data_IF_657394991977
#
_entry.id   IF_657394991977
#
_cell.length_a   1.000
_cell.length_b   1.000
_cell.length_c   1.000
_cell.angle_alpha   90.00
_cell.angle_beta   90.00
_cell.angle_gamma   90.00
#
_symmetry.space_group_name_H-M   'P 1'
#
loop_
_entity.id
_entity.type
_entity.pdbx_description
1 polymer ?
#
# COMPACT_ATOMS: atom_id res chain seq x y z
N UNK A 1 17.56 -1.52 19.73
CA UNK A 1 16.91 -1.25 18.70
C UNK A 1 15.13 -1.73 19.40
N UNK A 2 14.75 -0.79 19.46
CA UNK A 2 12.98 -0.99 20.13
C UNK A 2 12.62 -1.75 19.57
N UNK A 3 12.16 -3.06 20.27
CA UNK A 3 11.55 -4.06 20.06
C UNK A 3 9.84 -4.03 19.49
N UNK A 4 9.83 -2.85 20.24
CA UNK A 4 7.84 -2.72 20.16
C UNK A 4 7.67 -1.31 19.04
N UNK A 5 8.99 -0.82 18.58
CA UNK A 5 8.64 -0.05 17.59
C UNK A 5 7.79 -0.64 16.10
N UNK A 6 6.61 -0.16 15.77
CA UNK A 6 5.59 -0.48 15.11
C UNK A 6 5.93 0.79 13.79
N UNK A 7 5.28 0.22 12.55
CA UNK A 7 4.90 1.50 11.44
C UNK A 7 4.05 1.04 11.03
N UNK A 8 2.97 2.14 10.25
CA UNK A 8 1.84 2.39 9.82
C UNK A 8 2.23 1.75 8.49
N UNK A 9 1.12 0.50 7.94
CA UNK A 9 0.73 -0.18 6.96
C UNK A 9 -0.11 0.26 6.08
N UNK A 10 -0.01 1.26 4.82
CA UNK A 10 -1.40 1.74 4.47
C UNK A 10 -1.13 0.85 2.86
N UNK A 11 -2.51 0.93 2.06
CA UNK A 11 -2.68 1.01 0.93
C UNK A 11 -2.44 1.97 0.60
N UNK A 12 -1.90 2.34 -0.71
CA UNK A 12 -1.27 3.93 -1.19
C UNK A 12 -1.54 3.76 -2.85
N UNK A 13 -2.59 4.73 -3.11
CA UNK A 13 -3.07 4.83 -4.71
C UNK A 13 -2.49 6.08 -5.16
N UNK A 14 -2.42 5.84 -6.36
CA UNK A 14 -1.31 6.59 -7.44
C UNK A 14 -2.67 6.44 -8.33
N UNK A 15 -2.81 7.78 -9.13
CA UNK A 15 -3.34 7.98 -10.35
C UNK A 15 -2.44 7.17 -12.17
N UNK A 16 -2.80 5.86 -12.87
CA UNK A 16 -2.36 5.84 -13.49
C UNK A 16 -3.56 5.95 -15.08
N UNK A 17 -2.71 5.95 -16.28
CA UNK A 17 -3.40 6.29 -17.33
C UNK A 17 -2.55 4.68 -18.61
N UNK A 18 -3.82 4.80 -19.51
CA UNK A 18 -3.56 3.59 -20.39
C UNK A 18 -4.37 2.06 -20.00
N UNK A 19 -4.69 2.17 -18.45
CA UNK A 19 -5.22 0.82 -17.99
C UNK A 19 -6.15 0.82 -18.39
N UNK A 20 -6.55 -0.94 -19.30
CA UNK A 20 -8.01 -1.30 -19.78
C UNK A 20 -9.27 -1.06 -18.60
N UNK A 21 -9.16 -1.29 -17.34
CA UNK A 21 -9.70 -1.42 -16.69
C UNK A 21 -9.83 -0.38 -15.52
N UNK A 22 -8.70 0.48 -15.21
CA UNK A 22 -8.35 0.74 -13.46
C UNK A 22 -7.85 2.36 -14.06
N UNK A 23 -8.40 3.28 -12.98
CA UNK A 23 -8.09 4.71 -12.97
C UNK A 23 -6.57 4.41 -12.19
N UNK A 24 -6.63 3.96 -11.25
CA UNK A 24 -5.71 3.89 -10.39
C UNK A 24 -4.56 2.96 -9.82
N UNK A 25 -3.51 2.82 -9.83
CA UNK A 25 -2.63 1.76 -9.29
C UNK A 25 -2.35 1.67 -7.40
N UNK A 26 -2.80 0.50 -7.35
CA UNK A 26 -2.69 0.22 -5.82
C UNK A 26 -1.64 -0.04 -5.18
N UNK A 27 -0.64 -0.16 -4.25
CA UNK A 27 0.53 -0.82 -3.67
C UNK A 27 0.30 -1.07 -2.06
N UNK A 28 1.22 -1.92 -1.40
CA UNK A 28 1.37 -1.75 0.37
C UNK A 28 2.34 -0.75 0.60
N UNK A 29 2.68 -0.21 1.18
CA UNK A 29 3.61 0.98 1.82
C UNK A 29 3.56 1.01 3.65
N UNK A 30 4.40 0.63 3.38
CA UNK A 30 5.42 0.79 5.40
C UNK A 30 5.77 2.30 5.53
N UNK A 31 5.14 2.99 6.21
CA UNK A 31 5.55 4.39 6.36
C UNK A 31 6.31 4.25 7.77
N UNK A 32 8.14 4.77 7.40
CA UNK A 32 9.03 4.41 8.46
C UNK A 32 9.39 5.74 9.14
N UNK A 33 9.43 6.70 8.01
CA UNK A 33 9.84 8.41 8.57
C UNK A 33 8.79 9.02 7.11
N UNK A 34 8.74 10.48 7.95
CA UNK A 34 8.12 11.26 7.10
C UNK A 34 8.78 11.27 5.08
N UNK A 35 9.87 10.61 4.82
CA UNK A 35 10.68 10.45 3.54
C UNK A 35 11.52 9.58 3.64
N UNK A 36 10.68 8.04 4.51
CA UNK A 36 11.39 6.56 3.92
C UNK A 36 10.26 5.82 4.10
N UNK A 37 10.36 5.01 3.11
CA UNK A 37 9.10 3.97 2.99
C UNK A 37 9.34 2.83 2.31
N UNK A 38 8.51 1.85 2.88
CA UNK A 38 9.04 0.45 1.90
C UNK A 38 7.30 0.39 1.18
N UNK A 39 8.02 -0.02 -0.07
CA UNK A 39 7.03 -0.16 -1.35
C UNK A 39 7.10 -1.04 -1.69
N UNK A 40 5.52 -2.34 -1.34
CA UNK A 40 5.56 -3.55 -1.76
C UNK A 40 4.80 -3.70 -3.06
N UNK A 41 4.99 -4.00 -4.34
CA UNK A 41 3.31 -4.05 -5.67
C UNK A 41 3.83 -4.94 -6.55
N UNK A 42 3.20 -4.82 -7.43
CA UNK A 42 3.31 -5.65 -8.72
C UNK A 42 3.14 -4.52 -9.78
N UNK A 43 4.53 -4.53 -10.64
CA UNK A 43 4.39 -3.41 -11.79
C UNK A 43 4.33 -4.09 -12.95
N UNK A 44 4.25 -3.31 -14.38
CA UNK A 44 4.18 -4.19 -15.83
C UNK A 44 2.80 -4.01 -15.88
N UNK A 45 2.83 -4.79 -17.03
CA UNK A 45 1.05 -4.93 -17.47
C UNK A 45 0.97 -6.55 -17.81
N UNK A 46 -0.49 -7.19 -17.98
CA UNK A 46 -0.98 -8.28 -17.66
C UNK A 46 0.07 -9.52 -18.56
N UNK A 47 1.04 -9.07 -19.35
CA UNK A 47 1.90 -9.97 -19.97
C UNK A 47 3.40 -9.76 -19.00
N UNK A 48 3.56 -9.32 -18.01
CA UNK A 48 4.67 -8.77 -17.67
C UNK A 48 5.13 -8.40 -16.10
N UNK A 49 3.80 -8.71 -15.87
CA UNK A 49 3.32 -8.23 -13.90
C UNK A 49 4.86 -8.88 -12.84
N UNK A 50 5.63 -8.21 -12.71
CA UNK A 50 6.47 -8.30 -11.63
C UNK A 50 6.19 -8.08 -10.17
N UNK A 51 6.35 -8.38 -9.04
CA UNK A 51 6.46 -7.85 -7.53
C UNK A 51 7.64 -7.38 -7.57
N UNK A 52 7.83 -6.36 -6.67
CA UNK A 52 9.02 -5.43 -7.02
C UNK A 52 8.60 -5.02 -4.99
N UNK A 53 10.02 -4.94 -4.28
CA UNK A 53 10.00 -4.54 -3.39
C UNK A 53 11.01 -3.24 -3.53
N UNK A 54 10.66 -1.90 -3.05
CA UNK A 54 11.59 -0.65 -2.98
C UNK A 54 11.84 -0.01 -1.75
N UNK A 55 12.75 0.21 -1.34
CA UNK A 55 12.60 1.78 -0.09
C UNK A 55 13.11 2.39 -0.86
N UNK A 56 11.74 3.99 -0.45
CA UNK A 56 11.73 5.36 -1.11
C UNK A 56 12.14 6.07 -0.41
N UNK A 57 13.11 7.26 -0.74
CA UNK A 57 13.66 7.93 0.39
C UNK A 57 13.17 9.62 -0.01
N UNK A 58 11.71 9.73 -0.19
CA UNK A 58 11.65 10.68 -0.44
C UNK A 58 9.40 10.80 -0.18
N UNK A 59 9.13 12.04 0.87
CA UNK A 59 8.09 11.91 0.71
C UNK A 59 6.78 11.64 0.16
N UNK A 60 6.20 10.58 0.74
CA UNK A 60 5.21 10.44 -0.72
C UNK A 60 4.09 11.00 -1.15
N UNK A 61 4.15 11.71 -0.63
CA UNK A 61 2.79 13.39 -1.36
C UNK A 61 3.81 13.84 -1.93
N UNK A 62 4.75 13.68 -1.76
CA UNK A 62 6.15 14.41 -3.06
C UNK A 62 5.76 13.75 -4.52
N UNK A 63 5.23 12.61 -4.34
CA UNK A 63 4.89 12.06 -5.76
C UNK A 63 3.40 12.21 -6.57
N UNK A 64 3.81 13.11 -8.00
CA UNK A 64 3.14 13.55 -8.43
C UNK A 64 1.46 13.02 -8.66
N UNK A 65 1.69 11.20 -8.64
CA UNK A 65 0.88 10.51 -9.02
C UNK A 65 -0.06 10.09 -7.86
N UNK A 66 0.56 10.78 -6.88
CA UNK A 66 0.06 10.02 -5.55
C UNK A 66 -1.66 10.83 -5.13
N UNK A 67 -2.50 10.15 -4.62
CA UNK A 67 -3.78 10.39 -4.80
C UNK A 67 -4.95 9.64 -2.67
N UNK A 68 -4.03 9.38 -2.28
CA UNK A 68 -3.91 9.27 -0.52
C UNK A 68 -3.78 8.16 -0.68
N UNK A 69 -4.52 7.73 0.48
CA UNK A 69 -3.94 6.12 1.18
C UNK A 69 -5.21 5.34 2.13
N UNK A 70 -4.76 4.23 2.49
CA UNK A 70 -6.01 3.74 3.16
C UNK A 70 -5.02 3.03 4.64
N UNK A 71 -5.44 3.45 5.92
CA UNK A 71 -4.59 2.44 6.94
C UNK A 71 -4.56 1.32 7.13
N UNK A 72 -4.31 0.03 7.06
CA UNK A 72 -4.40 -1.18 7.34
C UNK A 72 -4.13 -1.85 7.57
N UNK A 73 -2.76 -1.74 8.67
CA UNK A 73 -2.45 -2.16 9.80
C UNK A 73 -1.08 -1.17 10.37
N UNK A 74 -0.54 -2.54 10.72
CA UNK A 74 0.83 -2.28 11.54
C UNK A 74 1.84 -3.15 11.71
N UNK A 75 3.30 -2.81 11.24
CA UNK A 75 3.87 -3.39 10.81
C UNK A 75 5.45 -3.42 12.10
N UNK A 76 5.45 -4.40 13.05
CA UNK A 76 6.94 -4.61 13.50
C UNK A 76 7.98 -3.91 12.96
N UNK A 77 9.00 -3.23 13.33
CA UNK A 77 10.36 -2.38 12.25
C UNK A 77 11.38 -3.43 12.27
N UNK A 78 11.40 -4.41 12.84
CA UNK A 78 11.88 -6.04 12.43
C UNK A 78 11.36 -6.92 11.57
N UNK A 79 10.56 -6.83 11.10
CA UNK A 79 9.82 -7.48 10.75
C UNK A 79 9.46 -7.27 9.14
N UNK A 80 9.85 -5.68 8.58
CA UNK A 80 9.27 -5.20 7.08
C UNK A 80 10.54 -6.38 6.05
N UNK A 81 12.10 -7.16 6.28
CA UNK A 81 12.34 -8.10 5.75
C UNK A 81 11.38 -9.69 5.67
N UNK A 82 10.98 -9.65 6.44
CA UNK A 82 9.75 -10.91 7.02
C UNK A 82 8.68 -10.76 6.24
N UNK A 83 8.11 -9.69 5.88
CA UNK A 83 6.87 -8.84 5.73
C UNK A 83 7.37 -9.19 3.82
N UNK A 84 8.34 -9.07 3.34
CA UNK A 84 8.53 -8.63 1.72
C UNK A 84 8.97 -10.45 1.66
N UNK A 85 9.67 -11.40 2.10
CA UNK A 85 9.88 -12.70 1.89
C UNK A 85 8.84 -13.41 1.64
N UNK A 86 7.80 -12.60 2.62
CA UNK A 86 5.96 -12.98 3.13
C UNK A 86 5.14 -13.16 1.80
N UNK A 87 5.42 -11.78 1.48
CA UNK A 87 4.42 -11.02 0.08
C UNK A 87 4.73 -11.83 -0.89
N UNK A 88 6.19 -11.42 -1.00
CA UNK A 88 6.87 -12.39 -2.45
C UNK A 88 6.57 -14.08 -2.35
N UNK A 89 6.45 -15.04 -1.56
CA UNK A 89 6.15 -16.45 -1.44
C UNK A 89 4.34 -16.54 -1.63
N UNK A 90 3.99 -15.73 -1.01
CA UNK A 90 2.69 -16.32 -0.52
C UNK A 90 1.56 -15.90 -1.45
N UNK A 91 1.93 -14.62 -1.79
CA UNK A 91 1.12 -13.12 -3.05
C UNK A 91 1.39 -14.06 -4.14
N UNK A 92 0.53 -14.53 -4.60
CA UNK A 92 0.41 -14.99 -6.23
C UNK A 92 0.52 -13.92 -7.21
N UNK A 93 1.41 -13.37 -8.50
CA UNK A 93 1.55 -12.93 -9.32
C UNK A 93 0.78 -13.29 -10.53
N UNK A 94 -0.08 -13.24 -10.90
CA UNK A 94 -0.43 -13.66 -11.86
C UNK A 94 -0.68 -12.68 -13.50
N UNK A 95 -0.32 -13.71 -14.16
CA UNK A 95 0.07 -12.74 -16.01
C UNK A 95 -0.86 -13.71 -17.06
N UNK A 96 -1.13 -13.32 -18.19
CA UNK A 96 -2.26 -13.39 -19.03
C UNK A 96 -3.33 -13.34 -18.56
N UNK A 97 -3.72 -12.59 -17.58
CA UNK A 97 -5.40 -12.74 -17.23
C UNK A 97 -5.84 -11.31 -17.35
N UNK A 98 -6.54 -10.54 -18.17
CA UNK A 98 -6.98 -9.10 -17.94
C UNK A 98 -7.89 -9.07 -16.76
N UNK A 99 -8.29 -9.94 -17.18
CA UNK A 99 -9.35 -9.75 -15.08
C UNK A 99 -9.21 -9.45 -13.85
N UNK A 100 -7.25 -9.54 -13.44
CA UNK A 100 -6.57 -9.67 -12.43
C UNK A 100 -5.35 -8.35 -12.56
N UNK A 101 -5.17 -7.82 -11.74
CA UNK A 101 -3.85 -6.61 -11.59
C UNK A 101 -3.44 -6.64 -10.04
N UNK A 102 -3.03 -4.90 -10.50
CA UNK A 102 -2.35 -4.63 -8.85
C UNK A 102 -3.20 -4.95 -7.91
N UNK A 103 -4.59 -3.99 -8.13
CA UNK A 103 -5.33 -4.27 -6.96
C UNK A 103 -6.16 -5.44 -6.60
N UNK A 104 -6.23 -6.50 -7.02
CA UNK A 104 -6.20 -7.65 -7.01
C UNK A 104 -5.25 -8.25 -5.87
N UNK A 105 -3.73 -8.26 -6.66
CA UNK A 105 -2.78 -8.38 -5.70
C UNK A 105 -2.51 -7.52 -4.12
N UNK A 106 -3.35 -6.47 -4.44
CA UNK A 106 -2.93 -5.83 -2.71
C UNK A 106 -4.22 -6.29 -2.33
N UNK A 107 -5.71 -6.71 -2.35
CA UNK A 107 -6.60 -7.33 -1.63
C UNK A 107 -6.06 -8.83 -1.67
N UNK A 108 -5.28 -10.01 -1.81
CA UNK A 108 -4.92 -10.95 -1.72
C UNK A 108 -3.58 -11.20 -0.47
N UNK A 109 -2.85 -9.68 -0.55
CA UNK A 109 -2.15 -9.57 0.65
C UNK A 109 -2.80 -9.62 1.47
N UNK A 110 -3.80 -8.69 1.37
CA UNK A 110 -4.50 -7.64 2.48
C UNK A 110 -5.42 -9.29 3.64
N UNK A 111 -5.51 -10.16 2.63
CA UNK A 111 -5.96 -11.24 3.34
C UNK A 111 -4.84 -12.16 3.93
N UNK A 112 -3.87 -12.41 3.42
CA UNK A 112 -2.95 -12.99 4.14
C UNK A 112 -2.55 -12.13 5.31
N UNK A 113 -1.91 -10.76 5.35
CA UNK A 113 -1.57 -10.04 6.31
C UNK A 113 -2.73 -10.27 7.32
N UNK A 114 -3.62 -10.50 7.11
CA UNK A 114 -4.52 -9.89 8.35
C UNK A 114 -4.28 -11.79 9.69
N UNK A 115 -4.07 -12.47 8.17
CA UNK A 115 -4.34 -14.16 9.08
C UNK A 115 -2.50 -13.95 10.21
N UNK A 116 -2.08 -13.35 9.76
CA UNK A 116 -0.60 -13.21 10.14
C UNK A 116 -0.89 -12.22 11.32
N UNK A 117 -2.07 -11.51 11.62
CA UNK A 117 -1.91 -10.42 12.41
C UNK A 117 -1.89 -8.93 12.25
N UNK A 118 -0.88 -8.51 10.74
CA UNK A 118 -0.60 -7.33 10.50
C UNK A 118 -1.37 -6.15 10.10
N UNK A 119 -2.33 -6.58 9.54
CA UNK A 119 -3.28 -6.00 8.77
C UNK A 119 -5.16 -6.68 9.72
N UNK A 120 -5.44 -5.19 10.08
CA UNK A 120 -6.85 -5.00 10.82
C UNK A 120 -7.55 -6.29 10.32
N UNK A 121 -8.15 -6.50 11.54
CA UNK A 121 -9.74 -7.62 11.12
C UNK A 121 -10.86 -6.98 10.70
N UNK A 122 -10.91 -5.70 10.52
CA UNK A 122 -11.94 -4.84 10.06
C UNK A 122 -11.50 -4.90 8.23
N UNK A 123 -10.67 -4.82 7.90
CA UNK A 123 -9.94 -4.81 6.38
C UNK A 123 -10.60 -5.12 5.57
N UNK A 124 -11.22 -5.08 4.62
CA UNK A 124 -12.07 -5.97 3.70
C UNK A 124 -11.93 -5.01 2.21
N UNK A 125 -12.70 -5.34 1.46
CA UNK A 125 -12.33 -4.62 0.01
C UNK A 125 -13.32 -3.18 0.13
N UNK A 126 -14.29 -3.32 0.77
CA UNK A 126 -15.43 -2.70 0.61
C UNK A 126 -14.86 -1.15 1.59
N UNK A 127 -14.36 -1.70 2.59
CA UNK A 127 -13.32 -0.43 3.22
C UNK A 127 -12.37 0.39 2.94
N UNK A 128 -11.28 -1.14 2.19
CA UNK A 128 -10.30 -0.17 0.97
C UNK A 128 -10.96 0.85 0.33
N UNK A 129 -11.62 0.49 -0.50
CA UNK A 129 -12.13 1.40 -1.61
C UNK A 129 -12.96 2.63 -1.02
N UNK A 130 -13.59 2.18 -0.09
CA UNK A 130 -14.47 3.68 0.79
C UNK A 130 -13.47 4.52 1.26
N UNK A 131 -12.33 4.25 2.02
CA UNK A 131 -11.39 4.66 2.48
C UNK A 131 -10.44 5.55 1.59
N UNK A 132 -10.04 5.02 0.54
CA UNK A 132 -9.54 5.63 -0.41
C UNK A 132 -10.21 6.49 -1.31
N UNK A 133 -11.21 6.44 -1.32
CA UNK A 133 -12.13 7.25 -2.02
C UNK A 133 -12.14 8.74 -1.17
N UNK A 134 -12.16 8.04 -0.30
CA UNK A 134 -12.33 9.77 0.95
C UNK A 134 -11.24 9.94 1.19
N UNK A 135 -9.47 9.60 1.59
CA UNK A 135 -8.47 10.10 1.59
C UNK A 135 -8.19 10.90 0.07
N UNK A 136 -8.45 10.36 -1.15
CA UNK A 136 -8.55 10.99 -2.22
C UNK A 136 -9.49 12.58 -2.54
N UNK A 137 -10.27 12.46 -2.00
CA UNK A 137 -11.33 13.74 -1.62
C UNK A 137 -10.67 14.60 -0.78
N UNK A 138 -10.12 14.24 0.02
CA UNK A 138 -9.21 14.87 1.17
C UNK A 138 -8.16 15.28 0.26
N UNK A 139 -7.18 14.32 -0.36
CA UNK A 139 -6.69 15.25 -1.63
C UNK A 139 -6.69 16.24 -2.12
N UNK A 140 -7.76 16.42 -3.08
CA UNK A 140 -8.55 16.83 -4.10
C UNK A 140 -8.52 18.60 -3.04
N UNK A 141 -9.20 18.66 -1.86
CA UNK A 141 -9.41 20.04 -1.50
C UNK A 141 -8.69 20.80 -0.24
N UNK A 142 -7.43 19.77 -0.26
CA UNK A 142 -6.09 20.50 -0.04
C UNK A 142 -5.95 19.74 1.85
N UNK A 143 -6.86 19.07 2.01
CA UNK A 143 -6.73 18.61 3.17
C UNK A 143 -5.97 17.48 3.45
N UNK A 144 -5.49 17.40 4.62
CA UNK A 144 -4.48 16.32 5.57
C UNK A 144 -4.60 15.16 4.82
N UNK A 145 -3.44 14.17 4.21
CA UNK A 145 -3.88 12.72 3.93
C UNK A 145 -3.46 11.85 4.73
N UNK A 146 -3.84 10.63 4.02
CA UNK A 146 -3.54 9.12 5.24
C UNK A 146 -1.94 9.27 6.11
N UNK A 147 -1.35 9.32 5.38
CA UNK A 147 0.39 9.62 5.54
C UNK A 147 1.06 11.00 6.69
N UNK A 148 -0.01 12.02 6.23
CA UNK A 148 0.50 13.37 6.79
C UNK A 148 -0.42 13.14 8.64
N UNK A 149 -1.34 12.67 8.32
CA UNK A 149 -1.88 12.46 9.53
C UNK A 149 -1.05 11.33 10.64
N UNK A 150 -0.46 10.16 9.98
CA UNK A 150 0.45 9.56 10.63
C UNK A 150 1.43 10.21 11.02
N UNK A 151 1.83 10.98 10.52
CA UNK A 151 3.23 12.00 11.44
C UNK A 151 2.99 13.32 12.02
N UNK A 152 2.29 13.93 11.41
CA UNK A 152 1.46 14.99 12.43
C UNK A 152 1.23 14.83 14.04
N UNK A 153 0.24 13.56 14.11
CA UNK A 153 -0.01 12.92 15.60
C UNK A 153 1.02 12.30 15.88
N UNK A 154 2.43 12.52 15.54
CA UNK A 154 3.95 11.64 16.40
C UNK A 154 4.87 13.04 17.14
N UNK A 155 3.69 14.11 17.67
CA UNK A 155 4.61 15.33 18.58
C UNK A 155 3.64 15.41 20.03
#
# INVERSE_FOLDING_TARGET
MNLDQTYPLIVAQYEITGHHRRTEHWNLTVLVSPSVSHTFEVRGNSDTFTYVHDTVSAPIGSIPTYRGGCHVGEVPSTSINRLDERLKRDVAVIRLDLSWDCQDWVLAALRLLREDGIAFKTVNQAYVRKELQEDMARWQEGDDTVEERHFSNSH
#
